data_IF_797753710613
#
_entry.id   IF_797753710613
#
_cell.length_a   1.000
_cell.length_b   1.000
_cell.length_c   1.000
_cell.angle_alpha   90.00
_cell.angle_beta   90.00
_cell.angle_gamma   90.00
#
_symmetry.space_group_name_H-M   'P 1'
#
loop_
_entity.id
_entity.type
_entity.pdbx_description
1 polymer ?
#
# COMPACT_ATOMS: atom_id res chain seq x y z
N UNK A 1 114.62 -33.94 -9.38
CA UNK A 1 114.05 -33.48 -9.13
C UNK A 1 113.01 -32.26 -9.07
N UNK A 2 113.91 -31.25 -9.73
CA UNK A 2 113.34 -30.14 -9.77
C UNK A 2 111.87 -29.62 -11.22
N UNK A 3 111.76 -30.67 -11.93
CA UNK A 3 110.64 -30.65 -12.86
C UNK A 3 109.19 -31.09 -12.86
N UNK A 4 109.70 -32.53 -11.73
CA UNK A 4 108.65 -32.99 -10.92
C UNK A 4 107.75 -32.15 -9.74
N UNK A 5 108.81 -31.29 -9.37
CA UNK A 5 108.49 -30.36 -8.64
C UNK A 5 107.22 -29.04 -9.26
N UNK A 6 108.09 -28.78 -10.16
CA UNK A 6 106.79 -27.65 -11.07
C UNK A 6 105.79 -28.07 -11.07
N UNK A 7 105.90 -29.54 -11.96
CA UNK A 7 104.85 -30.02 -12.91
C UNK A 7 103.59 -30.22 -11.17
N UNK A 8 103.92 -30.79 -10.25
CA UNK A 8 103.15 -30.32 -8.52
C UNK A 8 102.59 -29.48 -8.62
N UNK A 9 103.82 -28.54 -8.34
CA UNK A 9 103.20 -26.80 -7.91
C UNK A 9 102.16 -25.74 -8.86
N UNK A 10 101.93 -26.75 -10.13
CA UNK A 10 101.30 -26.18 -11.36
C UNK A 10 99.76 -26.87 -11.05
N UNK A 11 100.00 -28.41 -10.63
CA UNK A 11 98.79 -28.89 -10.00
C UNK A 11 97.79 -28.80 -9.55
N UNK A 12 98.71 -28.21 -7.85
CA UNK A 12 98.34 -27.74 -6.57
C UNK A 12 97.59 -25.99 -6.70
N UNK A 13 98.15 -24.99 -8.12
CA UNK A 13 97.93 -24.44 -8.44
C UNK A 13 96.12 -24.11 -9.16
N UNK A 14 96.54 -25.18 -10.22
CA UNK A 14 94.95 -25.54 -11.19
C UNK A 14 93.53 -25.83 -10.12
N UNK A 15 94.51 -26.38 -9.38
CA UNK A 15 93.42 -27.09 -8.04
C UNK A 15 93.09 -25.96 -7.36
N UNK A 16 93.45 -25.24 -6.31
CA UNK A 16 93.06 -24.18 -5.75
C UNK A 16 92.05 -23.16 -6.44
N UNK A 17 92.40 -22.83 -7.71
CA UNK A 17 91.67 -22.04 -8.39
C UNK A 17 90.23 -22.93 -8.82
N UNK A 18 90.53 -24.10 -9.08
CA UNK A 18 89.21 -24.74 -9.42
C UNK A 18 87.93 -25.31 -8.04
N UNK A 19 88.74 -24.95 -6.98
CA UNK A 19 88.50 -25.41 -5.71
C UNK A 19 87.62 -23.33 -5.25
N UNK A 20 88.65 -22.65 -5.56
CA UNK A 20 87.58 -20.95 -5.52
C UNK A 20 86.35 -21.02 -6.47
N UNK A 21 86.74 -21.80 -7.63
CA UNK A 21 85.46 -21.57 -8.36
C UNK A 21 84.00 -22.20 -7.98
N UNK A 22 84.59 -23.67 -7.19
CA UNK A 22 83.25 -24.19 -6.67
C UNK A 22 82.84 -23.38 -5.73
N UNK A 23 83.12 -22.91 -4.66
CA UNK A 23 83.22 -21.87 -3.17
C UNK A 23 82.47 -20.73 -4.14
N UNK A 24 82.93 -20.13 -5.35
CA UNK A 24 81.81 -18.71 -5.71
C UNK A 24 80.51 -19.82 -6.18
N UNK A 25 80.59 -20.62 -7.06
CA UNK A 25 79.11 -20.76 -7.04
C UNK A 25 77.93 -21.64 -5.74
N UNK A 26 78.83 -22.07 -4.60
CA UNK A 26 78.18 -21.78 -3.57
C UNK A 26 78.03 -20.72 -2.89
N UNK A 27 78.66 -19.64 -3.19
CA UNK A 27 78.38 -18.73 -2.39
C UNK A 27 77.47 -17.68 -2.95
N UNK A 28 77.02 -17.71 -4.31
CA UNK A 28 75.86 -17.35 -5.20
C UNK A 28 74.47 -18.21 -4.25
N UNK A 29 74.48 -19.35 -4.14
CA UNK A 29 73.45 -19.86 -3.67
C UNK A 29 73.14 -19.50 -2.17
N UNK A 30 74.40 -19.40 -1.34
CA UNK A 30 73.99 -18.78 -0.11
C UNK A 30 73.50 -17.54 -0.05
N UNK A 31 73.97 -16.53 -0.53
CA UNK A 31 73.32 -15.20 -1.22
C UNK A 31 71.99 -15.15 -1.60
N UNK A 32 71.62 -15.97 -2.52
CA UNK A 32 69.95 -16.15 -2.36
C UNK A 32 69.07 -16.85 -1.67
N UNK A 33 70.10 -17.58 -0.76
CA UNK A 33 69.28 -18.02 0.35
C UNK A 33 68.85 -16.79 1.21
N UNK A 34 70.14 -16.22 2.23
CA UNK A 34 69.83 -15.33 2.79
C UNK A 34 68.97 -14.15 2.19
N UNK A 35 68.80 -13.70 0.90
CA UNK A 35 68.21 -12.99 0.61
C UNK A 35 66.76 -13.65 0.44
N UNK A 36 66.25 -14.50 0.18
CA UNK A 36 64.76 -15.91 0.26
C UNK A 36 64.65 -15.45 1.31
N UNK A 37 65.30 -15.62 3.06
CA UNK A 37 64.63 -15.65 4.23
C UNK A 37 64.37 -14.42 4.53
N UNK A 38 65.24 -13.27 3.89
CA UNK A 38 65.02 -11.78 4.51
C UNK A 38 63.08 -11.61 3.85
N UNK A 39 62.97 -11.94 2.71
CA UNK A 39 62.06 -11.80 2.18
C UNK A 39 60.48 -12.36 2.73
N UNK A 40 60.96 -13.97 3.47
CA UNK A 40 59.98 -14.51 4.34
C UNK A 40 59.73 -14.27 5.74
N UNK A 41 60.79 -13.19 6.11
CA UNK A 41 60.32 -12.78 7.43
C UNK A 41 59.27 -11.95 7.50
N UNK A 42 59.12 -10.76 6.34
CA UNK A 42 58.23 -9.92 6.10
C UNK A 42 57.94 -9.63 4.36
N UNK A 43 57.28 -10.53 4.29
CA UNK A 43 56.49 -9.98 2.78
C UNK A 43 55.63 -8.84 2.69
N UNK A 44 55.77 -8.13 1.92
CA UNK A 44 55.03 -6.81 1.94
C UNK A 44 54.03 -6.63 0.66
N UNK A 45 53.81 -7.71 -0.19
CA UNK A 45 53.15 -7.66 -1.16
C UNK A 45 51.70 -8.46 -0.48
N UNK A 46 50.73 -7.92 -1.67
CA UNK A 46 49.14 -8.75 -1.43
C UNK A 46 49.38 -10.00 -1.95
N UNK A 47 48.32 -10.59 -1.01
CA UNK A 47 48.07 -12.38 -0.84
C UNK A 47 48.14 -12.86 -2.15
N UNK A 48 47.28 -13.03 -3.28
CA UNK A 48 47.50 -13.16 -4.77
C UNK A 48 48.90 -13.39 -5.42
N UNK A 49 49.73 -12.01 -5.12
CA UNK A 49 51.07 -11.73 -5.21
C UNK A 49 52.18 -12.39 -4.65
N UNK A 50 52.01 -12.61 -3.41
CA UNK A 50 52.88 -13.28 -2.39
C UNK A 50 53.09 -14.95 -2.78
N UNK A 51 51.62 -15.28 -3.20
CA UNK A 51 51.28 -17.00 -3.35
C UNK A 51 52.28 -16.75 -4.70
N UNK A 52 52.41 -16.56 -6.09
CA UNK A 52 52.77 -16.41 -7.04
C UNK A 52 54.44 -16.40 -7.03
N UNK A 53 54.60 -15.37 -5.93
CA UNK A 53 55.94 -15.11 -5.64
C UNK A 53 56.66 -16.28 -4.75
N UNK A 54 56.12 -16.77 -4.07
CA UNK A 54 56.44 -18.11 -3.02
C UNK A 54 56.33 -19.31 -3.80
N UNK A 55 56.05 -19.36 -5.29
CA UNK A 55 55.75 -20.68 -5.94
C UNK A 55 57.20 -20.31 -7.27
N UNK A 56 57.35 -19.23 -7.27
CA UNK A 56 58.48 -18.90 -8.09
C UNK A 56 59.79 -19.59 -7.62
N UNK A 57 59.95 -19.00 -5.55
CA UNK A 57 61.01 -18.96 -4.83
C UNK A 57 60.59 -20.57 -4.89
N UNK A 58 59.95 -21.49 -4.78
CA UNK A 58 60.20 -22.78 -4.69
C UNK A 58 60.82 -23.51 -6.00
N UNK A 59 60.67 -23.27 -7.13
CA UNK A 59 61.10 -23.68 -8.26
C UNK A 59 62.44 -22.90 -8.00
N UNK A 60 62.74 -21.98 -7.65
CA UNK A 60 64.36 -21.49 -7.85
C UNK A 60 64.93 -22.51 -6.52
N UNK A 61 64.32 -22.79 -5.80
CA UNK A 61 65.00 -23.66 -4.83
C UNK A 61 65.21 -24.91 -4.76
N UNK A 62 63.83 -25.33 -5.73
CA UNK A 62 64.46 -26.49 -6.32
C UNK A 62 65.38 -27.34 -7.45
N UNK A 63 65.71 -25.82 -8.50
CA UNK A 63 66.46 -25.56 -8.97
C UNK A 63 67.77 -25.38 -8.08
N UNK A 64 68.59 -24.98 -7.62
CA UNK A 64 69.54 -24.55 -6.73
C UNK A 64 69.81 -25.88 -6.17
N UNK A 65 68.94 -26.81 -5.52
CA UNK A 65 69.23 -27.86 -5.11
C UNK A 65 69.53 -28.79 -5.76
N UNK A 66 68.98 -29.18 -6.53
CA UNK A 66 69.51 -29.91 -7.77
C UNK A 66 71.18 -29.73 -8.38
N UNK A 67 71.40 -28.58 -8.62
CA UNK A 67 72.37 -27.98 -8.54
C UNK A 67 73.37 -28.13 -8.01
N UNK A 68 73.35 -27.63 -6.25
CA UNK A 68 74.01 -28.15 -5.43
C UNK A 68 74.39 -29.82 -5.49
N UNK A 69 73.42 -30.72 -5.60
CA UNK A 69 73.59 -31.98 -5.51
C UNK A 69 74.77 -32.63 -6.59
N UNK A 70 74.42 -31.83 -7.82
CA UNK A 70 75.15 -32.37 -8.80
C UNK A 70 76.45 -31.62 -9.13
N UNK A 71 77.32 -30.38 -8.31
CA UNK A 71 78.42 -30.05 -7.87
C UNK A 71 78.77 -30.92 -6.76
N UNK A 72 78.25 -31.10 -6.01
CA UNK A 72 78.64 -32.54 -4.97
C UNK A 72 79.18 -33.79 -5.01
N UNK A 73 77.94 -34.55 -6.27
CA UNK A 73 78.15 -35.17 -7.28
C UNK A 73 79.88 -35.36 -7.83
N UNK A 74 79.86 -34.06 -8.63
CA UNK A 74 80.96 -33.68 -9.61
C UNK A 74 81.98 -33.98 -8.67
N UNK A 75 82.25 -32.98 -7.60
CA UNK A 75 83.46 -32.70 -6.48
C UNK A 75 83.77 -34.47 -6.12
N UNK A 76 82.81 -35.08 -5.53
CA UNK A 76 83.04 -35.90 -5.05
C UNK A 76 83.62 -36.93 -6.45
N UNK A 77 83.54 -37.24 -7.42
CA UNK A 77 83.37 -38.01 -8.92
C UNK A 77 85.25 -37.61 -9.24
N UNK A 78 85.13 -36.55 -9.02
CA UNK A 78 86.66 -35.71 -9.52
C UNK A 78 87.71 -36.52 -8.31
N UNK A 79 87.19 -35.92 -6.83
CA UNK A 79 88.61 -36.56 -6.15
C UNK A 79 88.51 -37.94 -5.92
N UNK A 80 87.61 -38.83 -6.40
CA UNK A 80 87.65 -40.73 -6.34
C UNK A 80 89.02 -40.32 -7.31
N UNK A 81 88.24 -39.91 -8.47
CA UNK A 81 89.30 -40.07 -9.64
C UNK A 81 91.01 -39.87 -9.29
N UNK A 82 90.65 -38.59 -8.78
CA UNK A 82 92.49 -38.41 -8.09
C UNK A 82 93.20 -39.69 -7.09
N UNK A 83 92.31 -40.43 -6.73
CA UNK A 83 92.78 -41.24 -5.75
C UNK A 83 92.99 -40.78 -4.31
N UNK A 84 92.54 -39.46 -4.23
CA UNK A 84 92.66 -38.47 -2.98
C UNK A 84 91.19 -38.52 -2.07
N UNK A 85 91.02 -37.89 -1.19
CA UNK A 85 89.94 -37.76 -0.31
C UNK A 85 89.25 -36.50 -0.55
N UNK A 86 87.89 -36.06 -0.96
CA UNK A 86 87.37 -34.33 -0.68
C UNK A 86 88.44 -33.75 0.94
N UNK A 87 88.38 -32.47 -0.09
CA UNK A 87 88.74 -31.69 1.25
C UNK A 87 87.58 -31.22 2.32
N UNK A 88 87.88 -30.89 3.54
CA UNK A 88 87.23 -30.91 4.37
C UNK A 88 86.14 -29.89 4.32
N UNK A 89 86.91 -28.93 4.18
CA UNK A 89 86.35 -27.35 3.77
C UNK A 89 85.66 -27.96 2.65
N UNK A 90 85.38 -28.39 1.77
CA UNK A 90 84.54 -28.23 0.44
C UNK A 90 83.65 -29.03 0.64
N UNK A 91 83.60 -30.17 1.32
CA UNK A 91 82.53 -31.19 1.69
C UNK A 91 81.56 -30.48 2.72
N UNK A 92 82.12 -29.62 4.22
CA UNK A 92 81.36 -28.88 4.79
C UNK A 92 80.34 -27.87 4.21
N UNK A 93 80.93 -27.27 2.96
CA UNK A 93 80.32 -26.02 2.49
C UNK A 93 79.21 -26.68 1.63
N UNK A 94 79.55 -27.82 0.74
CA UNK A 94 78.32 -28.34 0.15
C UNK A 94 77.26 -29.04 0.68
N UNK A 95 77.81 -29.83 2.06
CA UNK A 95 76.81 -30.18 3.22
C UNK A 95 75.93 -28.63 3.62
N UNK A 96 76.48 -27.71 4.75
CA UNK A 96 76.17 -26.72 5.11
C UNK A 96 74.61 -25.71 3.87
N UNK A 97 75.10 -25.97 2.43
CA UNK A 97 74.18 -25.12 1.46
C UNK A 97 73.34 -26.16 1.04
N UNK A 98 73.73 -27.48 0.68
CA UNK A 98 72.10 -28.22 0.97
C UNK A 98 71.66 -28.53 1.95
N UNK A 99 72.02 -28.59 3.25
CA UNK A 99 70.89 -28.36 4.72
C UNK A 99 70.03 -26.97 4.19
N UNK A 100 70.91 -26.05 4.19
CA UNK A 100 70.45 -24.43 4.16
C UNK A 100 69.46 -24.80 3.20
N UNK A 101 69.25 -25.19 2.02
CA UNK A 101 68.86 -25.16 0.78
C UNK A 101 67.23 -25.89 1.13
N UNK A 102 67.48 -26.99 1.83
CA UNK A 102 66.29 -28.09 2.54
C UNK A 102 65.46 -27.27 3.53
N UNK A 103 66.27 -26.19 4.33
CA UNK A 103 65.56 -25.48 5.66
C UNK A 103 64.68 -24.44 4.44
N UNK A 104 65.20 -23.60 3.75
CA UNK A 104 64.95 -22.49 3.11
C UNK A 104 63.38 -23.18 2.54
N UNK A 105 63.33 -24.32 1.25
CA UNK A 105 63.07 -24.88 1.06
C UNK A 105 61.31 -25.20 1.55
N UNK A 106 61.67 -25.81 2.76
CA UNK A 106 60.40 -26.23 3.70
C UNK A 106 59.94 -24.95 4.23
N UNK A 107 60.62 -23.94 3.96
CA UNK A 107 60.21 -22.66 5.18
C UNK A 107 59.18 -21.84 4.29
N UNK A 108 59.89 -21.61 2.58
CA UNK A 108 58.98 -21.28 1.74
C UNK A 108 57.58 -22.29 1.17
N UNK A 109 57.47 -23.35 1.60
CA UNK A 109 56.41 -24.18 1.20
C UNK A 109 55.04 -24.20 2.43
N UNK A 110 56.17 -24.17 3.56
CA UNK A 110 54.85 -23.61 4.48
C UNK A 110 54.74 -22.39 4.84
N UNK A 111 55.12 -21.31 4.02
CA UNK A 111 54.52 -20.10 3.88
C UNK A 111 53.25 -19.81 2.44
N UNK A 112 53.93 -20.77 2.06
CA UNK A 112 53.19 -20.74 0.69
C UNK A 112 51.30 -21.40 0.71
N UNK A 113 51.62 -22.74 2.10
CA UNK A 113 50.44 -23.22 2.54
C UNK A 113 50.38 -21.78 3.48
N UNK A 114 50.28 -21.40 4.38
CA UNK A 114 49.37 -20.72 5.12
C UNK A 114 49.04 -19.49 4.33
N UNK A 115 49.88 -18.91 3.21
CA UNK A 115 49.18 -17.83 2.57
C UNK A 115 47.93 -18.55 1.75
N UNK A 116 48.39 -19.41 0.95
CA UNK A 116 46.78 -20.55 0.38
C UNK A 116 45.69 -20.61 1.21
N UNK A 117 45.96 -20.73 2.84
CA UNK A 117 44.65 -20.76 3.69
C UNK A 117 44.40 -19.28 3.87
N UNK A 118 45.21 -18.62 4.13
CA UNK A 118 44.23 -17.07 4.27
C UNK A 118 43.72 -16.97 2.49
N UNK A 119 43.72 -16.63 1.90
CA UNK A 119 43.16 -16.77 0.52
C UNK A 119 42.00 -17.44 0.26
N UNK A 120 42.14 -18.72 0.63
CA UNK A 120 40.57 -19.74 0.89
C UNK A 120 39.76 -18.91 2.03
N UNK A 121 40.40 -18.86 3.32
CA UNK A 121 39.35 -18.36 4.24
C UNK A 121 38.67 -16.72 4.15
N UNK A 122 39.80 -15.80 3.19
CA UNK A 122 38.90 -14.62 2.49
C UNK A 122 37.69 -15.27 1.34
N UNK A 123 38.20 -15.67 0.66
CA UNK A 123 37.01 -16.27 -0.38
C UNK A 123 35.85 -16.58 0.45
N UNK A 124 36.07 -17.43 0.95
CA UNK A 124 34.74 -17.88 2.20
C UNK A 124 33.94 -16.86 3.34
N UNK A 125 34.92 -15.68 3.66
CA UNK A 125 34.21 -14.59 3.97
C UNK A 125 33.40 -13.78 3.25
N UNK A 126 33.68 -13.70 2.25
CA UNK A 126 33.72 -13.07 0.84
C UNK A 126 32.16 -13.90 0.83
N UNK A 127 31.53 -14.90 0.56
CA UNK A 127 30.83 -15.80 0.21
C UNK A 127 29.51 -15.33 1.10
N UNK A 128 29.99 -15.64 2.55
CA UNK A 128 28.93 -15.28 3.60
C UNK A 128 28.72 -13.78 3.78
N UNK A 129 29.18 -12.92 3.55
CA UNK A 129 29.07 -11.32 3.00
C UNK A 129 27.90 -11.15 2.12
N UNK A 130 28.24 -12.05 0.65
CA UNK A 130 27.20 -11.84 -0.44
C UNK A 130 26.23 -12.74 -0.34
N UNK A 131 26.02 -14.03 0.34
CA UNK A 131 24.70 -14.82 0.97
C UNK A 131 23.97 -14.10 1.87
N UNK A 132 24.67 -13.42 2.93
CA UNK A 132 23.74 -12.09 3.91
C UNK A 132 23.09 -11.17 3.31
N UNK A 133 23.92 -10.61 2.50
CA UNK A 133 23.18 -9.55 1.33
C UNK A 133 21.96 -10.17 0.74
N UNK A 134 22.49 -11.12 0.46
CA UNK A 134 21.30 -11.47 -0.96
C UNK A 134 20.03 -11.77 0.13
N UNK A 135 19.82 -11.96 1.42
CA UNK A 135 18.63 -12.52 1.94
C UNK A 135 18.33 -11.29 2.53
N UNK A 136 19.24 -10.50 2.75
CA UNK A 136 18.54 -8.93 3.35
C UNK A 136 18.19 -8.56 2.13
N UNK A 137 18.53 -8.25 1.02
CA UNK A 137 17.89 -7.40 -0.39
C UNK A 137 16.40 -8.38 -0.67
N UNK A 138 16.57 -9.40 -0.78
CA UNK A 138 15.17 -10.21 -0.30
C UNK A 138 13.80 -9.81 -0.19
N UNK A 139 14.50 -10.10 1.77
CA UNK A 139 13.23 -9.45 2.50
C UNK A 139 12.85 -8.30 2.87
N UNK A 140 13.98 -7.19 2.31
CA UNK A 140 13.51 -5.68 1.94
C UNK A 140 12.54 -5.79 0.92
N UNK A 141 12.53 -6.40 -0.04
CA UNK A 141 12.06 -6.69 -1.50
C UNK A 141 10.63 -7.19 -1.29
N UNK A 142 10.32 -8.06 -0.14
CA UNK A 142 9.25 -8.89 0.63
C UNK A 142 8.38 -7.29 1.52
N UNK A 143 9.37 -7.00 2.05
CA UNK A 143 8.81 -5.55 2.70
C UNK A 143 8.51 -4.19 2.44
N UNK A 144 8.27 -4.26 0.49
CA UNK A 144 7.96 -3.46 0.05
C UNK A 144 6.34 -3.65 -0.65
N UNK A 145 6.15 -5.28 -0.86
CA UNK A 145 4.99 -5.34 -1.46
C UNK A 145 3.55 -5.37 -0.85
N UNK A 146 2.80 -4.09 -0.86
CA UNK A 146 1.60 -4.26 -0.48
C UNK A 146 0.90 -5.44 -0.79
N UNK A 147 -0.41 -5.76 0.73
CA UNK A 147 -1.43 -6.52 0.54
C UNK A 147 -3.06 -6.24 0.22
N UNK A 148 -3.42 -6.95 0.06
CA UNK A 148 -5.09 -7.31 0.09
C UNK A 148 -5.87 -7.86 1.31
N UNK A 149 -4.60 -8.71 1.94
CA UNK A 149 -5.46 -9.41 3.63
C UNK A 149 -4.47 -9.08 4.74
N UNK A 150 -5.04 -8.47 5.61
CA UNK A 150 -4.07 -7.49 6.55
C UNK A 150 -3.44 -9.26 7.45
N UNK A 151 -4.50 -10.52 7.77
CA UNK A 151 -4.56 -11.05 8.35
C UNK A 151 -2.86 -11.94 7.78
N UNK A 152 -2.89 -12.42 6.69
CA UNK A 152 -1.87 -13.14 6.23
C UNK A 152 -0.66 -11.94 6.02
N UNK A 153 -0.60 -10.65 5.97
CA UNK A 153 0.29 -10.20 6.18
C UNK A 153 1.31 -9.77 7.18
N UNK A 154 0.07 -9.69 8.11
CA UNK A 154 0.67 -10.11 10.28
C UNK A 154 1.45 -11.19 10.02
N UNK A 155 1.32 -12.52 9.46
CA UNK A 155 1.55 -13.81 9.71
C UNK A 155 2.96 -13.28 8.79
N UNK A 156 3.04 -13.08 7.66
CA UNK A 156 4.13 -12.76 6.93
C UNK A 156 5.17 -12.04 7.24
N UNK A 157 4.54 -10.73 8.13
CA UNK A 157 5.53 -9.98 8.72
C UNK A 157 6.53 -10.67 10.03
N UNK A 158 5.87 -11.38 10.84
CA UNK A 158 6.32 -12.13 11.81
C UNK A 158 7.52 -13.56 11.38
N UNK A 159 7.26 -13.78 10.13
CA UNK A 159 8.42 -14.93 9.28
C UNK A 159 9.36 -13.77 9.08
N UNK A 160 9.07 -12.46 8.58
CA UNK A 160 10.26 -11.89 8.02
C UNK A 160 11.25 -11.01 9.19
N UNK A 161 10.64 -11.29 10.44
CA UNK A 161 11.21 -10.36 11.29
C UNK A 161 12.18 -11.66 11.93
N UNK A 162 11.81 -13.17 11.60
CA UNK A 162 12.31 -14.38 12.19
C UNK A 162 13.36 -14.39 11.13
N UNK A 163 13.06 -14.49 9.63
CA UNK A 163 13.86 -14.22 8.55
C UNK A 163 15.38 -13.61 9.14
N UNK A 164 14.93 -11.79 9.48
CA UNK A 164 15.88 -10.79 9.85
C UNK A 164 16.44 -10.97 11.18
N UNK A 165 16.11 -11.73 12.17
CA UNK A 165 17.07 -12.22 13.59
C UNK A 165 18.09 -13.30 13.19
N UNK A 166 17.57 -14.26 11.98
CA UNK A 166 18.70 -15.15 11.27
C UNK A 166 19.80 -14.73 10.55
N UNK A 167 19.42 -13.83 10.35
CA UNK A 167 20.27 -12.97 9.37
C UNK A 167 21.28 -12.09 10.36
N UNK A 168 21.08 -11.87 11.66
CA UNK A 168 21.77 -10.50 12.83
C UNK A 168 22.72 -11.64 13.46
N UNK A 169 22.12 -12.84 13.74
CA UNK A 169 23.04 -14.84 13.96
C UNK A 169 24.08 -14.33 13.57
N UNK A 170 24.05 -14.46 11.63
CA UNK A 170 25.03 -15.23 10.88
C UNK A 170 25.86 -13.55 10.85
N UNK A 171 25.61 -12.61 11.01
CA UNK A 171 26.55 -11.24 10.72
C UNK A 171 27.40 -11.23 12.01
N UNK A 172 26.53 -11.47 13.17
CA UNK A 172 27.87 -11.74 14.50
C UNK A 172 28.61 -12.97 14.18
N UNK A 173 28.08 -13.69 13.85
CA UNK A 173 28.80 -15.20 14.05
C UNK A 173 30.10 -14.99 12.68
N UNK A 174 29.51 -13.90 11.39
CA UNK A 174 30.95 -13.47 10.82
C UNK A 174 31.35 -12.40 10.95
N UNK A 175 31.28 -11.60 11.92
CA UNK A 175 32.30 -10.88 12.38
C UNK A 175 33.09 -11.24 13.52
N UNK A 176 32.83 -12.31 14.47
CA UNK A 176 33.65 -13.01 15.13
C UNK A 176 34.72 -13.56 14.46
N UNK A 177 34.42 -14.57 13.62
CA UNK A 177 35.21 -15.27 12.93
C UNK A 177 36.12 -14.38 12.08
N UNK A 178 35.62 -13.04 11.65
CA UNK A 178 37.01 -12.20 10.88
C UNK A 178 37.45 -11.47 12.02
N UNK A 179 36.99 -11.08 13.22
CA UNK A 179 38.35 -11.06 14.44
C UNK A 179 38.85 -11.82 14.55
N UNK A 180 38.86 -13.54 14.44
CA UNK A 180 39.88 -14.13 15.00
C UNK A 180 40.82 -14.31 13.35
N UNK A 181 40.37 -13.98 12.59
CA UNK A 181 41.00 -14.05 11.49
C UNK A 181 41.80 -12.60 11.05
N UNK A 182 41.81 -11.77 11.98
CA UNK A 182 42.67 -10.49 12.07
C UNK A 182 43.71 -10.83 12.62
N UNK A 183 44.29 -11.98 13.41
CA UNK A 183 45.33 -12.50 13.67
C UNK A 183 46.35 -13.40 12.51
N UNK A 184 45.80 -13.77 12.06
CA UNK A 184 46.19 -13.88 10.20
C UNK A 184 46.48 -13.24 9.62
N UNK A 185 45.99 -12.04 9.43
CA UNK A 185 46.25 -11.51 7.86
C UNK A 185 45.06 -9.74 8.49
N UNK A 186 45.70 -8.97 9.18
CA UNK A 186 45.40 -7.69 9.60
C UNK A 186 44.85 -6.65 8.51
N UNK A 187 45.70 -6.51 7.26
CA UNK A 187 44.89 -5.93 5.90
C UNK A 187 43.58 -6.63 5.67
N UNK A 188 43.51 -7.66 5.17
CA UNK A 188 42.31 -8.08 4.79
C UNK A 188 41.35 -8.08 6.05
N UNK A 189 41.59 -8.77 7.18
CA UNK A 189 40.07 -8.35 8.29
C UNK A 189 40.10 -6.99 8.53
N UNK A 190 40.84 -5.69 7.67
CA UNK A 190 40.25 -4.52 8.23
C UNK A 190 39.15 -4.36 6.36
N UNK A 191 39.22 -4.87 5.71
CA UNK A 191 38.71 -4.50 4.43
C UNK A 191 37.50 -5.17 4.61
N UNK A 192 37.17 -6.91 5.47
CA UNK A 192 36.54 -7.36 5.76
C UNK A 192 35.44 -7.18 6.53
N UNK A 193 36.32 -6.13 7.98
CA UNK A 193 35.14 -5.22 9.18
C UNK A 193 34.46 -4.35 8.12
N UNK A 194 35.24 -3.48 7.30
CA UNK A 194 34.26 -2.58 6.74
C UNK A 194 33.58 -2.96 5.56
N UNK A 195 33.02 -4.45 5.13
CA UNK A 195 32.12 -4.79 4.42
C UNK A 195 31.03 -5.39 5.28
N UNK A 196 31.38 -6.13 6.59
CA UNK A 196 30.72 -6.32 7.72
C UNK A 196 29.77 -5.04 8.11
N UNK A 197 30.82 -3.67 7.97
CA UNK A 197 29.98 -2.80 8.91
C UNK A 197 28.66 -2.31 8.16
N UNK A 198 29.33 -2.27 6.11
CA UNK A 198 28.39 -1.82 5.51
C UNK A 198 26.64 -2.91 5.56
N UNK A 199 27.09 -4.06 5.41
CA UNK A 199 26.52 -5.28 6.03
C UNK A 199 25.28 -5.36 6.95
N UNK A 200 25.93 -4.38 8.35
CA UNK A 200 25.16 -4.40 9.94
C UNK A 200 24.04 -3.06 9.39
N UNK A 201 24.59 -1.81 8.76
CA UNK A 201 23.91 -0.38 8.45
C UNK A 201 23.18 -1.10 7.21
N UNK A 202 22.62 -1.94 6.56
CA UNK A 202 21.96 -2.40 5.46
C UNK A 202 20.73 -3.18 6.83
N UNK A 203 20.83 -4.06 7.82
CA UNK A 203 20.68 -4.85 8.00
C UNK A 203 19.49 -4.12 9.43
N UNK A 204 20.19 -3.06 9.98
CA UNK A 204 19.67 -2.24 10.90
C UNK A 204 19.09 -1.26 9.66
N UNK A 205 18.79 -0.18 8.62
CA UNK A 205 17.97 0.02 8.08
C UNK A 205 16.34 -0.69 7.45
N UNK A 206 17.01 -2.22 7.55
CA UNK A 206 15.76 -3.24 7.42
C UNK A 206 15.33 -3.48 8.14
N UNK A 207 15.49 -3.67 9.37
CA UNK A 207 14.67 -3.71 10.28
C UNK A 207 14.16 -2.76 10.51
N UNK A 208 14.16 -1.27 10.14
CA UNK A 208 13.55 -0.34 10.61
C UNK A 208 11.91 0.01 9.46
N UNK A 209 12.78 -0.34 8.18
CA UNK A 209 11.83 -0.99 7.52
C UNK A 209 10.50 -1.85 8.09
N UNK A 210 10.95 -3.28 8.84
CA UNK A 210 10.23 -4.24 9.05
C UNK A 210 9.28 -3.99 10.24
N UNK A 211 9.72 -2.88 11.03
CA UNK A 211 9.11 -2.04 12.34
C UNK A 211 8.00 -1.27 11.87
N UNK A 212 8.64 -0.10 10.53
CA UNK A 212 7.48 0.62 10.00
C UNK A 212 6.19 -0.38 9.45
N UNK A 213 6.47 -0.96 9.26
CA UNK A 213 5.80 -1.78 8.43
C UNK A 213 4.78 -2.75 9.46
N UNK A 214 5.45 -3.32 10.15
CA UNK A 214 4.50 -3.81 11.27
C UNK A 214 3.49 -2.80 12.20
N UNK A 215 3.84 -1.94 12.22
CA UNK A 215 3.17 -0.37 12.94
C UNK A 215 2.10 -0.41 12.33
N UNK A 216 2.09 0.07 10.62
CA UNK A 216 1.17 0.20 9.91
C UNK A 216 0.64 -0.97 10.19
N UNK A 217 0.52 -2.12 9.64
CA UNK A 217 -0.30 -3.40 9.48
C UNK A 217 -1.12 -3.45 11.21
N UNK A 218 -0.49 -3.27 12.01
CA UNK A 218 -0.92 -3.73 13.31
C UNK A 218 -2.28 -2.50 13.48
N UNK A 219 -2.38 -1.14 12.94
CA UNK A 219 -3.43 -0.46 12.92
C UNK A 219 -4.31 -0.47 11.82
N UNK A 220 -3.86 -1.08 10.35
CA UNK A 220 -4.33 -1.30 9.21
C UNK A 220 -5.89 -1.81 9.23
N UNK A 221 -6.11 -2.90 9.95
CA UNK A 221 -6.97 -3.46 10.49
C UNK A 221 -8.37 -2.91 10.63
N UNK A 222 -7.91 -2.05 11.73
CA UNK A 222 -8.69 -0.84 12.64
C UNK A 222 -9.33 0.19 11.45
N UNK A 223 -8.59 0.73 10.57
CA UNK A 223 -8.61 1.36 9.54
C UNK A 223 -9.66 0.82 8.51
N UNK A 224 -9.16 -0.29 8.23
CA UNK A 224 -10.05 -0.80 7.27
C UNK A 224 -11.60 -0.92 7.94
N UNK A 225 -11.81 -1.56 8.65
CA UNK A 225 -13.12 -1.64 10.21
C UNK A 225 -13.63 -0.30 9.34
N UNK A 226 -13.19 0.64 10.38
CA UNK A 226 -13.73 1.98 9.47
C UNK A 226 -14.16 2.55 8.57
N UNK A 227 -13.37 2.70 7.62
CA UNK A 227 -13.57 2.88 5.80
C UNK A 227 -14.97 1.96 5.57
N UNK A 228 -15.28 0.63 6.35
CA UNK A 228 -16.26 -0.41 5.85
C UNK A 228 -17.43 0.44 6.41
N UNK A 229 -17.79 0.59 7.83
CA UNK A 229 -18.71 1.20 8.26
C UNK A 229 -19.20 2.56 7.85
N UNK A 230 -18.13 3.91 7.07
CA UNK A 230 -18.41 4.65 6.27
C UNK A 230 -19.39 3.99 4.93
N UNK A 231 -18.49 3.29 4.66
CA UNK A 231 -18.92 2.71 3.01
C UNK A 231 -20.59 2.02 3.36
N UNK A 232 -20.47 1.32 4.15
CA UNK A 232 -22.20 0.99 4.31
C UNK A 232 -22.95 1.62 4.78
N UNK A 233 -22.62 2.78 6.08
CA UNK A 233 -23.89 3.88 5.87
C UNK A 233 -23.89 4.62 4.71
N UNK A 234 -22.98 4.85 3.46
CA UNK A 234 -23.36 5.85 2.76
C UNK A 234 -24.19 4.59 0.81
N UNK A 235 -23.69 4.05 1.25
CA UNK A 235 -24.52 2.76 0.41
C UNK A 235 -25.77 2.77 0.65
N UNK A 236 -26.36 2.45 2.27
CA UNK A 236 -27.76 2.02 2.76
C UNK A 236 -28.46 3.67 2.52
N UNK A 237 -27.57 4.61 2.77
CA UNK A 237 -28.82 5.98 2.49
C UNK A 237 -28.65 6.20 0.99
N UNK A 238 -27.80 5.71 0.28
CA UNK A 238 -27.69 6.06 -1.66
C UNK A 238 -28.56 5.17 -1.90
N UNK A 239 -29.59 3.98 -1.38
CA UNK A 239 -30.16 3.11 -1.73
C UNK A 239 -31.69 3.16 -0.93
N UNK A 240 -31.78 3.95 0.29
CA UNK A 240 -32.41 4.74 0.67
C UNK A 240 -33.46 5.82 -0.35
N UNK A 241 -32.55 6.83 -1.01
CA UNK A 241 -31.89 7.95 -1.55
C UNK A 241 -32.80 7.73 -3.29
N UNK A 242 -32.03 6.38 -3.74
CA UNK A 242 -32.80 6.23 -4.66
C UNK A 242 -34.30 5.45 -4.76
N UNK A 243 -34.57 5.00 -4.02
CA UNK A 243 -35.70 4.25 -3.79
C UNK A 243 -37.20 5.55 -3.94
N UNK A 244 -36.51 6.65 -2.93
CA UNK A 244 -37.21 8.01 -2.81
C UNK A 244 -37.53 8.86 -4.11
N UNK A 245 -36.30 9.01 -4.72
CA UNK A 245 -36.23 9.81 -6.34
C UNK A 245 -36.68 9.06 -7.12
N UNK A 246 -36.81 7.86 -7.02
CA UNK A 246 -37.13 6.86 -8.77
C UNK A 246 -38.85 6.36 -7.86
N UNK A 247 -39.21 6.57 -7.04
CA UNK A 247 -40.99 6.27 -6.31
C UNK A 247 -41.53 7.20 -7.30
N UNK A 248 -42.92 6.76 -7.55
CA UNK A 248 -43.52 7.87 -7.76
C UNK A 248 -44.39 8.92 -6.77
N UNK A 249 -44.81 9.65 -7.16
CA UNK A 249 -45.24 10.26 -5.83
C UNK A 249 -46.71 10.61 -6.22
N UNK A 250 -46.96 10.37 -4.92
CA UNK A 250 -48.85 9.99 -4.67
C UNK A 250 -49.14 11.78 -4.21
N UNK A 251 -50.55 12.33 -5.32
CA UNK A 251 -50.73 13.60 -5.29
C UNK A 251 -51.79 13.45 -4.62
N UNK A 252 -52.74 12.58 -4.34
CA UNK A 252 -54.20 12.79 -3.66
C UNK A 252 -54.52 13.25 -2.60
N UNK A 253 -53.91 13.45 -1.62
CA UNK A 253 -53.97 14.54 -0.41
C UNK A 253 -52.77 15.65 -0.32
N UNK A 254 -52.97 16.83 0.64
CA UNK A 254 -52.11 17.65 1.13
C UNK A 254 -51.55 16.86 2.22
N UNK A 255 -51.98 16.01 2.94
CA UNK A 255 -51.27 14.91 3.72
C UNK A 255 -50.54 14.45 3.12
N UNK A 256 -50.52 13.33 2.54
CA UNK A 256 -49.49 12.75 1.98
C UNK A 256 -48.84 12.95 0.79
N UNK A 257 -48.63 14.42 0.78
CA UNK A 257 -47.70 15.24 -0.37
C UNK A 257 -46.84 15.68 0.68
N UNK A 258 -47.37 15.70 2.61
CA UNK A 258 -46.59 16.43 3.43
C UNK A 258 -45.90 15.25 4.29
N UNK A 259 -46.41 14.28 4.17
CA UNK A 259 -45.60 13.01 4.61
C UNK A 259 -44.13 12.75 3.43
N UNK A 260 -44.62 12.62 2.21
CA UNK A 260 -43.41 12.74 1.30
C UNK A 260 -42.73 13.67 1.34
N UNK A 261 -43.09 14.27 1.39
CA UNK A 261 -42.39 15.91 1.65
C UNK A 261 -41.15 15.72 3.03
N UNK A 262 -41.70 14.78 3.88
CA UNK A 262 -40.86 15.23 5.00
C UNK A 262 -40.04 13.80 5.01
N UNK A 263 -40.34 12.83 4.33
CA UNK A 263 -39.43 11.93 4.07
C UNK A 263 -38.22 12.30 3.07
N UNK A 264 -38.61 13.06 2.04
CA UNK A 264 -37.46 13.57 1.32
C UNK A 264 -36.20 14.66 2.23
N UNK A 265 -37.09 15.45 3.01
CA UNK A 265 -36.13 16.04 4.26
C UNK A 265 -35.23 15.34 5.23
N UNK A 266 -36.31 14.14 5.35
CA UNK A 266 -35.54 13.35 6.34
C UNK A 266 -33.94 12.63 5.21
N UNK A 267 -33.93 12.21 4.33
CA UNK A 267 -33.16 11.83 3.52
C UNK A 267 -32.28 12.67 3.54
N UNK A 268 -32.49 14.22 3.25
CA UNK A 268 -31.17 15.21 3.28
C UNK A 268 -30.92 15.59 4.43
N UNK A 269 -31.39 15.57 5.41
CA UNK A 269 -30.94 15.81 6.72
C UNK A 269 -29.86 14.63 6.82
N UNK A 270 -30.19 13.46 6.84
CA UNK A 270 -29.33 12.45 7.14
C UNK A 270 -28.13 12.56 6.04
N UNK A 271 -27.83 13.18 4.97
CA UNK A 271 -26.61 12.97 4.20
C UNK A 271 -25.81 14.47 4.63
N UNK A 272 -26.15 14.74 5.72
CA UNK A 272 -24.88 16.05 5.84
C UNK A 272 -23.46 15.47 6.45
N UNK A 273 -23.92 13.97 7.12
CA UNK A 273 -22.50 13.30 7.22
C UNK A 273 -21.37 12.93 6.44
N UNK A 274 -22.01 12.78 5.22
CA UNK A 274 -21.61 11.99 4.05
C UNK A 274 -20.67 12.69 3.40
N UNK A 275 -20.25 14.09 3.35
CA UNK A 275 -19.17 14.64 2.65
C UNK A 275 -17.99 14.39 3.45
N UNK A 276 -18.20 14.16 5.66
CA UNK A 276 -17.25 14.46 6.48
C UNK A 276 -16.69 12.81 6.10
N UNK A 277 -17.49 11.97 5.69
CA UNK A 277 -17.43 10.47 5.82
C UNK A 277 -16.27 10.05 4.38
N UNK A 278 -16.58 10.67 3.40
CA UNK A 278 -15.99 10.67 2.08
C UNK A 278 -14.56 11.03 2.17
N UNK A 279 -14.32 12.08 3.17
CA UNK A 279 -13.35 12.58 3.46
C UNK A 279 -12.10 11.80 4.21
N UNK A 280 -12.93 11.18 5.57
CA UNK A 280 -12.42 10.54 6.63
C UNK A 280 -12.05 9.30 5.57
N UNK A 281 -12.94 8.66 4.82
CA UNK A 281 -12.62 7.73 3.78
C UNK A 281 -11.13 7.75 3.32
N UNK A 282 -11.04 9.16 2.84
CA UNK A 282 -9.71 9.31 1.99
C UNK A 282 -8.54 9.35 2.74
N UNK A 283 -8.97 9.64 4.08
CA UNK A 283 -7.70 9.69 5.03
C UNK A 283 -7.14 8.51 5.34
N UNK A 284 -8.25 7.73 5.65
CA UNK A 284 -7.90 6.24 5.80
C UNK A 284 -7.27 5.27 4.90
N UNK A 285 -7.65 5.53 3.36
CA UNK A 285 -6.76 5.03 2.55
C UNK A 285 -5.56 5.41 2.47
N UNK A 286 -5.39 7.03 2.65
CA UNK A 286 -3.85 7.60 2.40
C UNK A 286 -2.97 6.91 3.68
N UNK A 287 -3.70 6.71 4.68
CA UNK A 287 -2.85 6.06 5.58
C UNK A 287 -2.41 4.69 5.11
N UNK A 288 -3.43 3.96 4.18
CA UNK A 288 -3.68 2.13 4.27
C UNK A 288 -2.31 2.41 3.19
N UNK A 289 -2.55 2.96 2.04
CA UNK A 289 -1.81 3.27 0.62
C UNK A 289 -0.21 2.70 0.88
N UNK A 290 0.57 2.64 1.98
CA UNK A 290 1.93 2.23 2.16
C UNK A 290 1.81 1.01 2.49
N UNK A 291 1.27 -0.26 2.74
CA UNK A 291 0.99 -1.72 3.30
C UNK A 291 0.01 -2.57 2.21
N UNK A 292 -1.13 -1.47 2.26
CA UNK A 292 -2.30 -2.32 1.55
C UNK A 292 -2.79 -1.67 0.07
N UNK A 293 -3.40 -2.18 -0.67
CA UNK A 293 -3.67 -2.11 -1.99
C UNK A 293 -4.85 -1.16 -2.02
N UNK A 294 -4.72 0.12 -2.33
CA UNK A 294 -5.74 0.90 -2.10
C UNK A 294 -6.34 1.85 -3.60
N UNK A 295 -5.95 1.44 -4.75
CA UNK A 295 -6.63 1.57 -6.19
C UNK A 295 -8.15 1.97 -5.94
N UNK A 296 -8.15 0.80 -5.63
CA UNK A 296 -10.03 0.66 -6.23
C UNK A 296 -11.17 0.84 -4.89
N UNK A 297 -10.11 1.23 -3.42
CA UNK A 297 -10.70 1.77 -2.33
C UNK A 297 -11.34 3.28 -3.08
N UNK A 298 -9.52 4.02 -3.63
CA UNK A 298 -10.18 5.69 -3.87
C UNK A 298 -11.14 5.56 -5.46
N UNK A 299 -11.31 4.46 -5.93
CA UNK A 299 -12.27 5.01 -6.79
C UNK A 299 -13.65 4.43 -6.65
N UNK A 300 -13.93 3.34 -5.55
CA UNK A 300 -14.97 3.83 -4.86
C UNK A 300 -15.70 4.60 -4.24
N UNK A 301 -14.44 5.55 -3.58
CA UNK A 301 -15.12 7.08 -2.67
C UNK A 301 -15.27 8.10 -3.56
N UNK A 302 -14.62 8.16 -5.43
CA UNK A 302 -15.20 9.14 -5.88
C UNK A 302 -16.11 8.72 -6.70
N UNK A 303 -16.42 7.72 -7.01
CA UNK A 303 -17.78 7.19 -7.53
C UNK A 303 -18.86 7.45 -6.89
N UNK A 304 -18.98 7.06 -5.37
CA UNK A 304 -19.62 7.34 -3.84
C UNK A 304 -20.13 8.86 -4.13
N UNK A 305 -19.16 9.53 -4.00
CA UNK A 305 -19.49 11.27 -3.95
C UNK A 305 -19.96 11.51 -4.91
N UNK A 306 -19.78 11.13 -6.17
CA UNK A 306 -20.23 11.28 -7.72
C UNK A 306 -22.09 11.09 -7.47
N UNK A 307 -22.36 9.98 -6.73
CA UNK A 307 -23.64 9.23 -7.13
C UNK A 307 -24.34 10.01 -5.88
N UNK A 308 -24.01 10.37 -4.57
CA UNK A 308 -24.54 11.11 -3.85
C UNK A 308 -24.62 12.63 -3.71
N UNK A 309 -23.87 13.27 -4.51
CA UNK A 309 -23.99 14.56 -4.84
C UNK A 309 -25.23 14.43 -5.95
N UNK A 310 -24.91 13.91 -6.88
CA UNK A 310 -26.50 13.61 -7.73
C UNK A 310 -27.82 13.44 -7.58
N UNK A 311 -28.12 12.60 -6.47
CA UNK A 311 -29.03 11.91 -5.33
C UNK A 311 -29.07 13.52 -4.47
N UNK A 312 -28.59 14.03 -3.95
CA UNK A 312 -28.55 15.20 -3.36
C UNK A 312 -29.11 16.79 -3.81
N UNK A 313 -28.70 16.38 -5.12
CA UNK A 313 -29.42 17.95 -6.29
C UNK A 313 -30.88 17.14 -6.51
N UNK A 314 -31.06 16.22 -6.65
CA UNK A 314 -32.16 15.70 -7.38
C UNK A 314 -33.27 16.01 -6.36
N UNK A 315 -32.62 15.55 -5.38
CA UNK A 315 -33.81 15.65 -3.77
C UNK A 315 -33.76 17.55 -3.46
N UNK A 316 -32.76 18.18 -3.43
CA UNK A 316 -32.74 19.49 -3.16
C UNK A 316 -33.86 20.35 -3.82
N UNK A 317 -33.90 20.06 -5.57
CA UNK A 317 -35.04 20.39 -6.58
C UNK A 317 -36.56 19.78 -6.32
N UNK A 318 -36.63 18.75 -5.73
CA UNK A 318 -37.72 18.53 -5.58
C UNK A 318 -38.68 18.88 -4.71
N UNK A 319 -37.69 19.12 -3.33
CA UNK A 319 -38.15 19.27 -2.37
C UNK A 319 -39.32 20.72 -2.10
N UNK A 320 -38.23 21.73 -2.71
CA UNK A 320 -39.92 22.99 -2.41
C UNK A 320 -40.79 22.32 -3.77
N UNK A 321 -40.92 21.84 -4.97
CA UNK A 321 -41.57 21.88 -5.48
C UNK A 321 -42.96 20.74 -4.75
N UNK A 322 -42.36 19.62 -3.86
CA UNK A 322 -43.67 19.24 -2.91
C UNK A 322 -44.33 20.16 -1.81
N UNK A 323 -43.08 20.95 -1.47
CA UNK A 323 -43.80 21.56 -0.30
C UNK A 323 -45.05 22.21 -1.14
N UNK A 324 -44.72 23.23 -1.72
CA UNK A 324 -45.49 23.96 -2.36
C UNK A 324 -46.49 22.99 -3.04
N UNK A 325 -46.21 22.24 -3.65
CA UNK A 325 -48.02 21.54 -3.88
C UNK A 325 -48.70 21.06 -2.76
N UNK A 326 -48.01 20.51 -1.76
CA UNK A 326 -48.59 20.42 -0.64
C UNK A 326 -49.85 21.58 0.21
N UNK A 327 -48.70 23.00 -0.02
CA UNK A 327 -49.46 23.95 0.34
C UNK A 327 -51.13 24.48 -0.54
N UNK A 328 -50.80 24.07 -1.78
CA UNK A 328 -51.51 24.36 -3.30
C UNK A 328 -53.06 23.27 -2.37
N UNK A 329 -52.53 21.87 -2.71
CA UNK A 329 -53.58 21.18 -2.29
C UNK A 329 -54.48 21.25 -1.07
N UNK A 330 -53.67 21.74 0.24
CA UNK A 330 -54.72 21.98 1.40
C UNK A 330 -55.30 23.00 1.41
N UNK A 331 -55.07 24.46 0.18
CA UNK A 331 -55.95 25.21 0.12
C UNK A 331 -57.49 24.68 -0.80
N UNK A 332 -57.32 23.83 -1.84
CA UNK A 332 -58.04 23.57 -2.90
C UNK A 332 -58.72 22.55 -1.62
N UNK A 333 -58.13 21.82 -0.77
CA UNK A 333 -59.14 20.40 0.15
C UNK A 333 -59.98 21.59 1.07
N UNK A 334 -59.20 22.40 1.51
CA UNK A 334 -60.25 23.38 2.55
C UNK A 334 -61.21 24.21 1.69
N UNK A 335 -61.12 25.05 0.44
CA UNK A 335 -62.14 25.23 -0.56
C UNK A 335 -63.33 24.51 -0.72
N UNK A 336 -62.70 23.20 -1.14
CA UNK A 336 -63.70 22.18 -1.41
C UNK A 336 -64.78 22.21 -0.39
N UNK A 337 -64.16 21.90 0.83
CA UNK A 337 -64.89 21.22 2.19
C UNK A 337 -65.49 22.17 2.28
N UNK A 338 -65.36 23.58 2.21
CA UNK A 338 -65.92 24.94 2.40
C UNK A 338 -67.09 24.61 1.27
N UNK A 339 -67.17 24.28 0.26
CA UNK A 339 -68.41 24.59 -0.91
C UNK A 339 -69.32 23.62 -0.57
N UNK A 340 -68.97 22.20 0.07
CA UNK A 340 -69.38 21.48 0.21
C UNK A 340 -70.32 21.36 1.64
N UNK A 341 -69.68 21.94 2.60
CA UNK A 341 -70.47 22.41 3.84
C UNK A 341 -71.32 23.31 3.54
N UNK A 342 -71.52 24.33 2.50
CA UNK A 342 -72.50 25.42 2.10
C UNK A 342 -73.25 24.92 1.38
N UNK A 343 -73.32 23.91 0.79
CA UNK A 343 -74.65 23.02 -0.29
C UNK A 343 -74.91 21.70 0.37
N UNK A 344 -74.07 21.36 1.27
CA UNK A 344 -75.37 20.41 2.34
C UNK A 344 -76.20 21.34 3.49
N UNK A 345 -75.55 22.61 3.91
CA UNK A 345 -76.76 23.26 4.25
C UNK A 345 -77.72 23.96 3.72
N UNK A 346 -77.22 24.56 2.19
CA UNK A 346 -78.56 24.83 1.20
C UNK A 346 -79.27 23.48 1.30
N UNK A 347 -78.84 22.58 1.14
CA UNK A 347 -79.72 21.50 0.50
C UNK A 347 -80.72 21.07 2.05
N UNK A 348 -80.25 21.29 2.90
CA UNK A 348 -80.69 20.77 4.40
C UNK A 348 -82.04 22.16 4.17
N UNK A 349 -82.05 23.55 4.12
CA UNK A 349 -82.70 24.41 4.13
C UNK A 349 -84.15 24.50 2.63
N UNK A 350 -83.47 23.24 2.04
CA UNK A 350 -84.88 23.69 0.92
C UNK A 350 -85.68 21.75 1.17
N UNK A 351 -84.75 20.92 1.62
CA UNK A 351 -85.98 19.91 2.51
C UNK A 351 -86.28 20.00 3.74
N UNK A 352 -85.88 20.67 4.62
CA UNK A 352 -86.45 21.12 5.92
C UNK A 352 -88.18 20.37 5.87
N UNK A 353 -88.94 19.45 6.48
CA UNK A 353 -89.79 18.99 6.38
C UNK A 353 -91.26 20.20 7.27
N UNK A 354 -90.46 21.07 8.28
CA UNK A 354 -91.39 22.10 8.45
C UNK A 354 -91.68 23.17 7.26
N UNK A 355 -91.04 23.34 6.54
CA UNK A 355 -91.61 24.31 4.92
C UNK A 355 -93.05 24.14 4.91
N UNK A 356 -93.35 22.65 4.91
CA UNK A 356 -94.63 22.18 4.70
C UNK A 356 -95.91 22.88 5.84
N UNK A 357 -95.68 23.60 6.74
CA UNK A 357 -96.68 23.85 7.58
C UNK A 357 -96.16 25.61 8.19
N UNK A 358 -95.47 26.27 7.28
CA UNK A 358 -95.15 27.79 7.34
C UNK A 358 -96.45 28.08 6.38
N UNK A 359 -96.61 29.64 6.90
CA UNK A 359 -97.58 30.05 5.55
C UNK A 359 -97.07 30.27 4.34
N UNK A 360 -98.00 30.90 3.16
CA UNK A 360 -97.08 31.28 2.07
C UNK A 360 -95.91 32.22 1.68
N UNK A 361 -96.43 33.37 2.44
CA UNK A 361 -95.70 33.99 3.13
C UNK A 361 -93.90 34.36 3.94
N UNK A 362 -94.50 33.07 5.00
CA UNK A 362 -93.36 32.69 5.17
C UNK A 362 -92.46 31.60 4.61
N UNK A 363 -92.93 30.97 3.94
CA UNK A 363 -92.45 30.13 3.27
C UNK A 363 -91.74 30.85 1.89
N UNK A 364 -92.39 31.94 1.33
CA UNK A 364 -91.38 32.89 0.48
C UNK A 364 -90.33 33.43 0.97
N UNK A 365 -90.47 33.71 2.46
CA UNK A 365 -89.42 34.38 3.11
C UNK A 365 -88.36 33.89 3.36
N UNK A 366 -88.35 32.29 3.49
CA UNK A 366 -87.32 31.29 3.70
C UNK A 366 -86.99 31.20 2.49
N UNK A 367 -87.71 30.97 1.47
CA UNK A 367 -86.79 30.40 0.18
C UNK A 367 -86.18 32.22 -0.64
N UNK A 368 -86.33 33.17 -0.03
CA UNK A 368 -85.78 34.74 -0.66
C UNK A 368 -83.85 34.61 0.26
N UNK A 369 -84.34 33.82 1.39
CA UNK A 369 -83.29 33.64 2.50
C UNK A 369 -82.20 32.75 1.78
N UNK A 370 -83.31 31.43 1.38
CA UNK A 370 -82.34 30.30 0.42
C UNK A 370 -81.55 30.84 -0.92
N UNK A 371 -81.88 31.97 -1.76
CA UNK A 371 -81.59 32.80 -2.74
C UNK A 371 -80.42 33.34 -2.40
N UNK A 372 -80.61 33.97 -1.25
CA UNK A 372 -79.23 34.63 -0.97
C UNK A 372 -78.17 34.08 -0.97
N UNK A 373 -78.43 32.67 0.26
CA UNK A 373 -77.81 31.71 0.77
C UNK A 373 -76.90 31.07 -1.15
N UNK A 374 -77.27 31.03 -2.08
CA UNK A 374 -77.50 30.47 -3.20
C UNK A 374 -76.45 31.48 -3.87
N UNK A 375 -76.76 32.76 -3.72
CA UNK A 375 -75.67 33.87 -4.49
C UNK A 375 -74.51 33.93 -3.62
N UNK A 376 -74.12 33.74 -2.46
CA UNK A 376 -73.24 33.32 -1.55
C UNK A 376 -72.76 31.76 -2.19
N UNK A 377 -72.60 30.95 -2.86
CA UNK A 377 -72.18 30.00 -3.42
C UNK A 377 -71.09 30.09 -4.61
N UNK A 378 -71.81 31.50 -5.43
CA UNK A 378 -71.28 31.55 -6.70
C UNK A 378 -69.91 31.99 -6.56
N UNK A 379 -69.10 32.54 -5.37
CA UNK A 379 -67.63 32.88 -5.05
C UNK A 379 -66.95 32.15 -4.52
N UNK A 380 -67.65 30.57 -3.64
CA UNK A 380 -67.09 29.55 -3.15
C UNK A 380 -67.00 28.76 -4.25
N UNK A 381 -67.35 28.64 -5.32
CA UNK A 381 -67.67 28.03 -6.54
C UNK A 381 -66.24 28.72 -7.42
N UNK A 382 -66.54 29.87 -7.79
CA UNK A 382 -64.85 30.24 -8.25
C UNK A 382 -63.90 30.19 -7.09
N UNK A 383 -63.88 30.09 -6.06
CA UNK A 383 -62.42 29.99 -5.25
C UNK A 383 -61.77 28.09 -5.24
N UNK A 384 -63.32 27.66 -5.54
CA UNK A 384 -62.68 25.99 -5.48
C UNK A 384 -61.91 25.81 -7.19
N UNK A 385 -62.62 26.49 -8.04
CA UNK A 385 -61.74 26.53 -9.71
C UNK A 385 -60.71 26.97 -9.65
N UNK A 386 -60.73 28.36 -9.10
CA UNK A 386 -58.95 29.14 -8.98
C UNK A 386 -58.04 28.05 -7.94
N UNK A 387 -58.44 27.58 -7.36
CA UNK A 387 -57.61 26.58 -6.79
C UNK A 387 -57.18 25.38 -7.52
N UNK A 388 -58.01 25.06 -7.92
CA UNK A 388 -58.09 23.56 -8.92
C UNK A 388 -57.25 23.73 -10.48
N UNK A 389 -57.18 25.16 -10.43
CA UNK A 389 -56.60 25.55 -11.91
C UNK A 389 -54.74 25.83 -11.49
N UNK A 390 -54.63 26.42 -10.23
CA UNK A 390 -53.61 26.68 -9.32
C UNK A 390 -52.78 25.44 -8.80
N UNK A 391 -53.66 24.30 -8.99
CA UNK A 391 -52.63 23.64 -8.21
C UNK A 391 -51.23 22.10 -9.00
N UNK A 392 -49.93 22.78 -8.81
CA UNK A 392 -48.72 22.16 -9.48
C UNK A 392 -49.27 20.45 -9.63
N UNK A 393 -49.47 19.92 -10.04
CA UNK A 393 -49.38 18.61 -9.93
C UNK A 393 -49.58 18.35 -11.69
N UNK A 394 -49.00 17.08 -12.04
CA UNK A 394 -48.96 16.80 -13.47
C UNK A 394 -50.35 16.41 -13.77
N UNK A 395 -50.26 16.66 -15.01
CA UNK A 395 -51.71 16.91 -16.15
C UNK A 395 -52.63 16.00 -16.00
N UNK A 396 -51.72 14.80 -16.16
CA UNK A 396 -52.12 13.24 -16.17
C UNK A 396 -52.64 12.77 -14.83
N UNK A 397 -52.51 13.38 -13.93
CA UNK A 397 -53.00 13.03 -12.68
C UNK A 397 -53.95 13.65 -12.26
N UNK A 398 -54.61 15.53 -13.09
CA UNK A 398 -55.56 16.35 -12.39
C UNK A 398 -56.53 15.54 -12.82
N UNK A 399 -56.55 15.07 -13.50
CA UNK A 399 -57.81 14.69 -14.50
C UNK A 399 -58.08 12.79 -13.86
N UNK A 400 -57.59 12.45 -13.36
CA UNK A 400 -58.27 11.15 -12.32
C UNK A 400 -58.21 10.67 -10.97
N UNK A 401 -57.89 12.77 -10.70
CA UNK A 401 -57.85 12.85 -8.93
C UNK A 401 -58.88 12.77 -8.32
N UNK A 402 -59.58 12.00 -7.35
CA UNK A 402 -60.98 12.15 -6.99
C UNK A 402 -60.84 13.13 -6.64
N UNK A 403 -60.44 14.21 -5.75
CA UNK A 403 -61.16 15.46 -5.29
C UNK A 403 -61.21 16.45 -6.63
N UNK A 404 -60.62 16.03 -7.84
CA UNK A 404 -61.11 17.16 -8.81
C UNK A 404 -62.57 16.37 -9.25
N UNK A 405 -62.70 15.81 -9.79
CA UNK A 405 -64.26 14.99 -9.75
C UNK A 405 -65.01 15.45 -9.00
N UNK A 406 -64.76 15.36 -7.52
CA UNK A 406 -65.45 16.37 -6.19
C UNK A 406 -65.92 17.28 -6.40
N UNK A 407 -64.81 18.16 -6.85
CA UNK A 407 -65.18 19.49 -7.23
C UNK A 407 -66.21 20.06 -8.32
N UNK A 408 -65.72 18.66 -9.57
CA UNK A 408 -66.59 19.42 -11.03
C UNK A 408 -68.35 19.02 -10.53
N UNK A 409 -68.03 17.51 -9.38
CA UNK A 409 -70.11 17.71 -9.04
C UNK A 409 -69.95 18.43 -8.15
N UNK A 410 -69.42 19.13 -7.39
CA UNK A 410 -70.42 20.02 -6.26
C UNK A 410 -70.81 21.50 -7.12
N UNK A 411 -69.40 22.09 -8.28
CA UNK A 411 -70.29 23.09 -8.73
C UNK A 411 -71.30 22.39 -9.87
N UNK A 412 -71.27 21.08 -10.12
CA UNK A 412 -73.07 21.17 -10.76
C UNK A 412 -73.98 21.12 -9.96
N UNK A 413 -73.77 20.46 -8.61
CA UNK A 413 -74.74 19.87 -8.02
C UNK A 413 -75.28 21.74 -7.25
N UNK A 414 -73.97 22.84 -7.02
CA UNK A 414 -74.30 24.02 -6.65
C UNK A 414 -75.06 24.93 -7.66
N UNK A 415 -74.62 24.39 -9.22
CA UNK A 415 -75.71 25.32 -10.32
C UNK A 415 -76.99 24.39 -10.17
N UNK A 416 -77.21 23.56 -10.24
CA UNK A 416 -78.42 22.68 -10.06
C UNK A 416 -79.28 23.36 -9.04
N UNK A 417 -78.63 23.21 -7.85
CA UNK A 417 -79.63 23.72 -6.64
C UNK A 417 -80.10 24.97 -6.76
N UNK A 418 -79.08 26.22 -7.17
CA UNK A 418 -79.23 27.37 -7.68
C UNK A 418 -80.15 27.72 -8.30
N UNK A 419 -80.32 26.99 -9.98
CA UNK A 419 -81.78 26.85 -10.87
C UNK A 419 -83.02 26.37 -10.07
N UNK A 420 -82.68 25.44 -9.20
CA UNK A 420 -83.77 24.61 -8.62
C UNK A 420 -84.84 25.61 -7.73
N UNK A 421 -83.51 26.21 -7.13
CA UNK A 421 -84.36 27.49 -6.18
C UNK A 421 -85.37 28.90 -6.78
N UNK A 422 -84.17 29.03 -7.62
CA UNK A 422 -84.85 30.47 -8.72
C UNK A 422 -86.44 29.60 -9.44
N UNK A 423 -86.21 28.73 -9.94
CA UNK A 423 -87.56 28.68 -10.64
C UNK A 423 -88.56 28.57 -9.31
N UNK A 424 -88.41 27.51 -7.85
CA UNK A 424 -89.32 27.47 -6.92
C UNK A 424 -89.86 28.43 -6.40
N UNK A 425 -89.12 29.91 -6.43
CA UNK A 425 -89.18 31.37 -6.00
C UNK A 425 -90.00 32.02 -7.08
N UNK A 426 -90.03 31.67 -8.27
CA UNK A 426 -90.52 32.02 -9.00
C UNK A 426 -92.43 31.50 -9.27
N UNK A 427 -92.47 30.55 -9.04
CA UNK A 427 -93.67 29.52 -8.65
C UNK A 427 -94.26 30.06 -7.48
N UNK A 428 -93.79 30.60 -6.81
CA UNK A 428 -94.34 31.03 -5.01
C UNK A 428 -94.95 32.54 -5.59
N UNK A 429 -94.03 33.08 -6.19
CA UNK A 429 -94.48 34.61 -6.47
C UNK A 429 -95.31 34.62 -7.28
N UNK A 430 -95.63 33.48 -8.34
CA UNK A 430 -97.06 33.78 -9.33
C UNK A 430 -97.97 32.98 -8.74
N UNK A 431 -98.14 32.47 -7.65
CA UNK A 431 -98.71 32.16 -6.66
C UNK A 431 -99.70 32.77 -5.26
N UNK A 432 -98.64 33.85 -4.94
CA UNK A 432 -99.03 34.91 -4.00
C UNK A 432 -99.84 36.06 -4.83
N UNK A 433 -100.05 35.89 -6.12
CA UNK A 433 -100.33 37.11 -6.64
C UNK A 433 -101.37 36.32 -8.08
N UNK A 434 -102.35 35.49 -7.71
CA UNK A 434 -103.65 35.02 -8.56
C UNK A 434 -104.33 36.42 -9.25
N UNK A 435 -104.09 36.66 -10.59
CA UNK A 435 -105.09 37.56 -11.27
C UNK A 435 -106.53 37.55 -10.90
#
# INVERSE_FOLDING_TARGET
>A
MQQKVKKGMKMVKQELKEREEVEAEINIVKSWIQETKEYLLSPDAEVDIQLQELQSLFGEATTHRQAVEKLAEQQQNKYLGLYTILPSELSLHLAEVGLALVTVQDQIQTKERETQQIKTLNQEFEQKIQGIANELNTILSKLKKKTNDIAQAKLEQKILGDELDSCNIKLLELDASVQDFAEQNVPLAKQLANRIGKLTALHQQTIRQAEYRAAKLSQAASHLEEYNEMLEFILKWTEKANILVHGSITWNSSSQLRDQFKAYQSILDESGEIHGDLEAMSERIDYLASVYCTEGMSQQVLELGRRTEELQQVIKVQLPNLQDAAKDMKKFEIELRGLQAALEQAQATLTSPELGHLSLKEQLSHRQHLLSEMESLKPKVQAVQDCQSALRIPEEVVTSLPMCHSALRLQEEASRLQHTAIQQCNIMQASEFPH
#
